data_IF_743069273298
#
_entry.id   IF_743069273298
#
_cell.length_a   1.000
_cell.length_b   1.000
_cell.length_c   1.000
_cell.angle_alpha   90.00
_cell.angle_beta   90.00
_cell.angle_gamma   90.00
#
_symmetry.space_group_name_H-M   'P 1'
#
loop_
_entity.id
_entity.type
_entity.pdbx_description
1 polymer ?
#
# COMPACT_ATOMS: atom_id res chain seq x y z
N UNK A 1 -0.87 -9.40 23.50
CA UNK A 1 -0.79 -8.33 22.85
C UNK A 1 -1.50 -7.06 23.47
N UNK A 2 -0.20 -6.20 23.18
CA UNK A 2 -0.58 -4.74 23.62
C UNK A 2 -1.77 -3.98 22.93
N UNK A 3 -2.75 -3.53 23.15
CA UNK A 3 -3.80 -2.48 22.94
C UNK A 3 -3.44 -1.09 22.18
N UNK A 4 -3.73 -0.95 21.22
CA UNK A 4 -3.58 0.64 20.86
C UNK A 4 -3.63 1.89 21.88
N UNK A 5 -3.04 2.58 22.00
CA UNK A 5 -3.21 3.88 23.33
C UNK A 5 -3.14 5.33 22.09
N UNK A 6 -4.02 6.06 22.51
CA UNK A 6 -3.49 7.41 22.26
C UNK A 6 -2.78 8.09 22.79
N UNK A 7 -2.56 7.63 24.17
CA UNK A 7 -1.17 8.62 25.30
C UNK A 7 -0.06 7.88 24.70
N UNK A 8 0.15 6.52 24.68
CA UNK A 8 1.53 6.13 24.22
C UNK A 8 1.77 6.48 22.36
N UNK A 9 0.72 7.01 22.02
CA UNK A 9 0.50 7.43 20.59
C UNK A 9 1.34 8.69 20.39
N UNK A 10 0.56 9.51 20.91
CA UNK A 10 0.97 11.18 21.43
C UNK A 10 2.69 11.28 22.05
N UNK A 11 2.74 10.64 23.06
CA UNK A 11 4.31 10.81 23.93
C UNK A 11 5.47 10.10 22.60
N UNK A 12 4.91 9.57 21.42
CA UNK A 12 6.13 8.75 21.07
C UNK A 12 6.08 9.59 19.80
N UNK A 13 4.77 10.00 18.77
CA UNK A 13 4.67 10.61 17.70
C UNK A 13 5.72 11.84 17.72
N UNK A 14 6.25 11.95 16.61
CA UNK A 14 7.44 12.83 16.05
C UNK A 14 6.74 13.69 14.78
N UNK A 15 5.86 13.79 14.03
CA UNK A 15 5.01 14.52 12.90
C UNK A 15 5.15 15.68 13.21
N UNK A 16 5.25 16.76 12.31
CA UNK A 16 4.35 17.96 12.30
C UNK A 16 3.15 18.21 11.94
N UNK A 17 2.33 17.38 11.35
CA UNK A 17 1.18 17.23 10.64
C UNK A 17 0.44 15.60 11.16
N UNK A 18 0.68 14.87 10.23
CA UNK A 18 0.01 13.33 10.50
C UNK A 18 0.14 13.18 11.27
N UNK A 19 -1.40 12.91 11.99
CA UNK A 19 -1.32 12.24 13.23
C UNK A 19 -1.67 13.39 15.05
N UNK A 20 -1.88 14.63 14.54
CA UNK A 20 -2.20 15.59 15.52
C UNK A 20 -3.46 15.31 16.06
N UNK A 21 -4.48 14.92 15.05
CA UNK A 21 -5.71 14.56 15.68
C UNK A 21 -5.77 12.75 15.39
N UNK A 22 -6.14 12.53 16.06
CA UNK A 22 -6.03 10.99 15.75
C UNK A 22 -7.51 10.12 16.31
N UNK A 23 -8.44 9.45 15.42
CA UNK A 23 -9.54 8.67 16.18
C UNK A 23 -9.24 7.74 15.81
N UNK A 24 -9.03 6.98 17.72
CA UNK A 24 -8.92 5.93 17.73
C UNK A 24 -10.13 5.02 17.99
N UNK A 25 -10.76 3.94 17.52
CA UNK A 25 -11.64 3.50 17.59
C UNK A 25 -11.55 1.70 17.91
N UNK A 26 -12.54 1.41 19.34
CA UNK A 26 -12.67 -0.35 19.13
C UNK A 26 -12.62 -1.01 17.37
N UNK A 27 -13.75 -0.46 17.30
CA UNK A 27 -14.13 -1.00 15.89
C UNK A 27 -14.81 0.37 14.89
N UNK A 28 -14.59 -0.24 13.60
CA UNK A 28 -14.95 0.48 12.04
C UNK A 28 -15.70 -0.38 11.11
N UNK A 29 -16.60 0.05 10.83
CA UNK A 29 -16.89 -0.17 9.41
C UNK A 29 -16.13 -0.41 8.42
N UNK A 30 -15.18 0.33 8.25
CA UNK A 30 -13.42 0.59 7.46
C UNK A 30 -12.94 1.52 7.86
N UNK A 31 -11.57 1.93 8.36
CA UNK A 31 -11.10 3.51 8.41
C UNK A 31 -10.86 4.37 7.50
N UNK A 32 -11.00 3.91 6.34
CA UNK A 32 -11.21 4.41 4.61
C UNK A 32 -12.60 5.26 4.87
N UNK A 33 -13.75 4.64 5.21
CA UNK A 33 -15.19 4.75 5.12
C UNK A 33 -14.56 6.14 6.11
N UNK A 34 -14.69 6.16 7.57
CA UNK A 34 -14.80 6.51 8.85
C UNK A 34 -13.98 8.13 8.24
N UNK A 35 -12.93 7.57 7.83
CA UNK A 35 -12.00 8.74 7.49
C UNK A 35 -12.40 10.30 6.22
N UNK A 36 -12.93 9.23 5.05
CA UNK A 36 -13.58 9.64 4.34
C UNK A 36 -15.19 11.14 4.54
N UNK A 37 -15.88 10.61 5.87
CA UNK A 37 -16.65 11.33 6.29
C UNK A 37 -16.32 12.48 7.32
N UNK A 38 -14.86 11.83 8.04
CA UNK A 38 -14.51 13.02 8.63
C UNK A 38 -13.70 13.98 7.76
N UNK A 39 -13.47 13.95 6.48
CA UNK A 39 -12.74 14.67 5.52
C UNK A 39 -13.91 15.58 5.19
N UNK A 40 -15.23 15.12 5.20
CA UNK A 40 -16.00 15.68 4.33
C UNK A 40 -16.64 16.63 5.53
N UNK A 41 -16.75 16.45 6.49
CA UNK A 41 -17.31 17.03 7.74
C UNK A 41 -15.90 18.26 7.91
N UNK A 42 -14.92 18.48 7.49
CA UNK A 42 -14.04 19.59 7.55
C UNK A 42 -12.39 19.15 8.13
N UNK A 43 -12.60 17.65 8.59
CA UNK A 43 -11.08 17.07 9.30
C UNK A 43 -9.84 18.00 8.34
N UNK A 44 -9.05 18.21 9.06
CA UNK A 44 -7.40 18.70 8.65
C UNK A 44 -6.84 17.75 8.06
N UNK A 45 -6.32 17.98 6.81
CA UNK A 45 -5.17 17.32 6.49
C UNK A 45 -4.41 16.57 7.71
N UNK A 46 -3.74 15.50 7.33
CA UNK A 46 -2.83 14.49 8.49
C UNK A 46 -3.78 14.19 9.47
N UNK A 47 -5.33 13.98 9.43
CA UNK A 47 -6.37 13.40 10.54
C UNK A 47 -6.06 12.01 10.30
N UNK A 48 -6.02 10.96 11.52
CA UNK A 48 -5.87 9.76 10.85
C UNK A 48 -6.62 9.31 11.61
N UNK A 49 -7.23 8.20 11.03
CA UNK A 49 -8.24 6.87 12.06
C UNK A 49 -7.54 5.52 12.13
N UNK A 50 -7.80 5.27 13.26
CA UNK A 50 -7.32 4.04 13.76
C UNK A 50 -8.01 2.95 14.51
N UNK A 51 -8.39 1.67 14.08
CA UNK A 51 -9.29 0.95 14.33
C UNK A 51 -8.46 -0.57 14.89
N UNK A 52 -8.67 -0.85 16.16
CA UNK A 52 -8.77 -2.30 16.83
C UNK A 52 -9.37 -3.43 15.62
N UNK A 53 -10.43 -2.86 15.40
CA UNK A 53 -10.82 -4.05 14.12
C UNK A 53 -11.77 -3.72 13.44
N UNK A 54 -11.72 -3.97 11.91
CA UNK A 54 -12.56 -3.49 10.79
C UNK A 54 -14.02 -4.76 9.95
N UNK A 55 -14.83 -4.51 10.58
CA UNK A 55 -15.99 -5.31 10.00
C UNK A 55 -16.17 -5.71 8.80
N UNK A 56 -15.96 -4.76 7.53
CA UNK A 56 -15.99 -4.13 5.87
C UNK A 56 -14.54 -3.30 5.72
N UNK A 57 -13.48 -4.22 5.84
CA UNK A 57 -12.53 -3.62 5.54
C UNK A 57 -12.11 -4.18 4.15
N UNK A 58 -11.75 -3.17 3.33
CA UNK A 58 -11.63 -3.21 1.88
C UNK A 58 -10.34 -2.96 1.46
N UNK A 59 -9.81 -3.76 0.21
CA UNK A 59 -8.97 -3.52 -0.89
C UNK A 59 -9.03 -3.27 -1.96
N UNK A 60 -8.13 -3.07 -2.93
CA UNK A 60 -8.18 -2.79 -4.33
C UNK A 60 -9.26 -3.67 -5.44
N UNK A 61 -10.09 -2.92 -5.77
CA UNK A 61 -11.24 -3.55 -6.98
C UNK A 61 -12.10 -4.23 -5.74
N UNK A 62 -12.52 -3.86 -4.99
CA UNK A 62 -13.50 -4.35 -4.50
C UNK A 62 -13.27 -5.67 -3.78
N UNK A 63 -12.18 -6.10 -3.03
CA UNK A 63 -11.91 -7.15 -2.23
C UNK A 63 -11.95 -6.55 -0.97
N UNK A 64 -12.61 -7.65 -0.24
CA UNK A 64 -12.29 -7.68 0.92
C UNK A 64 -10.89 -7.43 1.90
N UNK A 65 -10.99 -6.77 2.85
CA UNK A 65 -9.60 -7.06 2.99
C UNK A 65 -9.97 -7.25 4.40
N UNK A 66 -9.41 -8.43 5.74
CA UNK A 66 -9.96 -9.09 6.67
C UNK A 66 -8.91 -8.26 7.25
N UNK A 67 -9.28 -8.20 8.93
CA UNK A 67 -9.17 -6.61 10.00
C UNK A 67 -9.28 -7.02 11.52
N UNK A 68 -8.95 -8.54 11.91
CA UNK A 68 -9.19 -8.74 12.91
C UNK A 68 -8.76 -7.81 13.81
N UNK A 69 -9.01 -7.94 15.34
CA UNK A 69 -7.58 -7.47 16.63
C UNK A 69 -6.61 -7.78 16.44
N UNK A 70 -6.01 -6.73 16.55
CA UNK A 70 -4.64 -7.81 16.75
C UNK A 70 -4.03 -7.19 15.36
N UNK A 71 -3.84 -6.79 14.39
CA UNK A 71 -3.43 -5.88 13.12
C UNK A 71 -3.50 -4.17 13.63
N UNK A 72 -2.51 -3.26 12.38
CA UNK A 72 -2.82 -2.26 12.57
C UNK A 72 -3.34 -1.26 11.34
N UNK A 73 -4.77 -1.08 11.56
CA UNK A 73 -5.84 -1.04 10.49
C UNK A 73 -5.85 0.66 10.22
N UNK A 74 -5.15 1.26 9.82
CA UNK A 74 -5.48 3.12 10.24
C UNK A 74 -5.52 3.27 8.71
N UNK A 75 -6.36 4.75 8.55
CA UNK A 75 -6.07 5.66 7.25
C UNK A 75 -5.74 7.33 7.23
N UNK A 76 -5.34 7.84 6.32
CA UNK A 76 -4.81 9.11 6.69
C UNK A 76 -5.19 10.24 5.43
N UNK A 77 -6.06 11.42 6.21
CA UNK A 77 -6.32 12.26 5.43
C UNK A 77 -5.35 12.91 4.76
N UNK A 78 -5.32 13.19 3.31
CA UNK A 78 -4.41 14.22 2.95
C UNK A 78 -4.88 14.94 1.94
N UNK A 79 -4.48 15.89 1.43
CA UNK A 79 -5.08 17.25 0.77
C UNK A 79 -3.64 17.70 -0.04
N UNK A 80 -3.19 16.93 -1.38
CA UNK A 80 -1.92 17.31 -1.96
C UNK A 80 -2.80 17.68 -3.12
N UNK A 81 -1.91 19.49 -3.11
CA UNK A 81 -1.93 19.88 -4.81
C UNK A 81 -1.39 19.35 -6.02
N UNK A 82 -2.12 18.66 -6.33
CA UNK A 82 -1.85 17.64 -7.32
C UNK A 82 -2.86 17.38 -8.23
N UNK A 83 -2.53 17.16 -9.92
CA UNK A 83 -4.07 16.13 -10.49
C UNK A 83 -4.09 15.29 -10.06
N UNK A 84 -5.73 14.57 -10.23
CA UNK A 84 -5.72 13.29 -9.71
C UNK A 84 -5.18 12.31 -10.29
N UNK A 85 -4.65 12.41 -11.84
CA UNK A 85 -4.11 11.30 -12.43
C UNK A 85 -2.79 11.37 -11.88
N UNK A 86 -2.26 12.23 -10.87
CA UNK A 86 -0.48 11.57 -10.26
C UNK A 86 -0.89 11.04 -8.57
N UNK A 87 -2.55 10.78 -8.62
CA UNK A 87 -3.16 9.72 -7.21
C UNK A 87 -1.96 8.83 -7.30
N UNK A 88 -1.61 7.93 -8.08
CA UNK A 88 -0.84 6.87 -8.21
C UNK A 88 0.81 7.41 -7.16
N UNK A 89 1.43 7.96 -7.52
CA UNK A 89 2.46 8.46 -7.03
C UNK A 89 2.43 8.85 -5.45
N UNK A 90 1.16 9.26 -4.65
CA UNK A 90 0.82 8.49 -3.65
C UNK A 90 1.14 7.16 -2.97
N UNK A 91 0.36 6.56 -3.84
CA UNK A 91 0.76 4.92 -3.31
C UNK A 91 1.47 4.45 -3.23
N UNK A 92 2.65 5.55 -4.22
CA UNK A 92 3.98 4.55 -4.56
C UNK A 92 4.83 5.21 -3.02
N UNK A 93 4.32 6.33 -3.10
CA UNK A 93 5.28 7.48 -1.76
C UNK A 93 4.97 6.45 -0.67
N UNK A 94 3.39 5.73 -0.55
CA UNK A 94 3.24 5.42 1.11
C UNK A 94 3.91 3.55 1.17
N UNK A 95 3.93 3.39 -0.02
CA UNK A 95 4.81 1.90 -0.19
C UNK A 95 6.08 2.03 0.70
N UNK A 96 6.84 2.78 0.01
CA UNK A 96 8.14 3.11 -0.06
C UNK A 96 8.17 3.72 1.76
N UNK A 97 7.37 4.88 2.18
CA UNK A 97 7.35 5.11 3.73
C UNK A 97 6.83 3.38 3.98
N UNK A 98 5.91 2.91 4.10
CA UNK A 98 5.56 1.97 4.86
C UNK A 98 6.87 0.74 5.24
N UNK A 99 7.44 0.63 4.18
CA UNK A 99 8.08 -0.71 3.74
C UNK A 99 9.81 0.04 4.77
N UNK A 100 9.78 1.33 5.18
CA UNK A 100 10.96 1.97 5.62
C UNK A 100 10.61 1.61 7.16
N UNK A 101 9.46 2.02 7.10
CA UNK A 101 8.86 2.27 8.93
C UNK A 101 9.34 0.42 8.97
N UNK A 102 9.20 -0.05 8.72
CA UNK A 102 8.55 -1.93 8.86
C UNK A 102 10.12 -2.27 8.76
N UNK A 103 10.95 -1.81 7.82
CA UNK A 103 12.38 -2.31 8.20
C UNK A 103 13.41 -1.58 9.80
N UNK A 104 13.30 -0.43 9.65
CA UNK A 104 13.33 0.45 10.68
C UNK A 104 13.10 0.11 12.24
N UNK A 105 11.63 -0.23 12.47
CA UNK A 105 11.20 -1.12 13.51
C UNK A 105 11.39 -2.38 13.93
N UNK A 106 11.35 -3.00 13.31
CA UNK A 106 11.35 -4.73 13.13
C UNK A 106 12.80 -5.17 12.59
N UNK A 107 13.71 -5.10 11.89
CA UNK A 107 14.41 -5.27 11.66
C UNK A 107 14.72 -6.11 10.32
N UNK A 108 13.35 -6.03 9.62
CA UNK A 108 12.79 -6.63 8.64
C UNK A 108 12.87 -6.77 7.02
N UNK A 109 13.46 -7.50 6.41
CA UNK A 109 13.34 -7.09 4.75
C UNK A 109 12.18 -7.08 4.26
N UNK A 110 11.48 -5.71 4.27
CA UNK A 110 10.48 -5.67 4.17
C UNK A 110 10.32 -4.96 2.24
N UNK A 111 9.63 -5.40 1.40
CA UNK A 111 9.83 -5.26 -0.07
C UNK A 111 8.71 -4.62 -0.46
N UNK A 112 8.71 -3.90 -1.87
CA UNK A 112 7.43 -3.69 -2.33
C UNK A 112 7.30 -4.53 -3.23
N UNK A 113 5.75 -4.67 -3.48
CA UNK A 113 5.12 -5.29 -4.33
C UNK A 113 4.57 -4.00 -4.90
N UNK A 114 4.37 -3.75 -6.38
CA UNK A 114 3.65 -3.27 -7.31
C UNK A 114 2.20 -3.62 -7.17
N UNK A 115 0.94 -2.96 -7.28
CA UNK A 115 1.19 -1.30 -7.05
C UNK A 115 1.00 -0.89 -5.81
N UNK A 116 0.92 -1.89 -4.84
CA UNK A 116 0.22 -1.59 -3.65
C UNK A 116 0.72 -2.49 -2.24
N UNK A 117 1.38 -3.05 -2.18
CA UNK A 117 1.43 -4.29 -1.39
C UNK A 117 3.30 -4.31 -0.79
N UNK A 118 3.32 -4.78 -0.15
CA UNK A 118 4.51 -4.64 0.87
C UNK A 118 4.48 -6.64 1.18
N UNK A 119 5.80 -6.94 0.63
CA UNK A 119 5.95 -8.50 1.41
C UNK A 119 7.44 -8.16 2.45
N UNK A 120 7.30 -9.46 3.23
CA UNK A 120 8.03 -10.11 3.70
C UNK A 120 8.56 -11.16 3.57
N UNK A 121 9.46 -11.66 2.97
CA UNK A 121 10.00 -13.44 2.42
C UNK A 121 9.02 -13.63 1.62
N UNK A 122 8.52 -12.91 0.69
CA UNK A 122 8.14 -13.04 -0.60
C UNK A 122 6.27 -13.25 -0.10
N UNK A 123 5.97 -13.09 0.82
CA UNK A 123 4.60 -12.65 1.72
C UNK A 123 3.92 -11.65 1.92
N UNK A 124 2.70 -11.34 1.89
CA UNK A 124 2.00 -10.16 1.86
C UNK A 124 2.14 -10.01 3.32
N UNK A 125 2.45 -8.79 4.06
CA UNK A 125 2.27 -8.45 5.10
C UNK A 125 1.23 -6.77 5.38
N UNK A 126 0.95 -6.46 4.47
CA UNK A 126 0.83 -4.56 4.50
C UNK A 126 -0.30 -4.78 3.12
N UNK A 127 -1.10 -4.08 3.03
CA UNK A 127 -1.77 -3.55 1.87
C UNK A 127 -2.10 -2.21 1.98
N UNK A 128 -1.87 -1.61 1.10
CA UNK A 128 -2.35 0.10 0.58
C UNK A 128 -3.66 0.62 -0.16
N UNK A 129 -4.34 1.53 0.48
CA UNK A 129 -5.43 1.19 -1.05
C UNK A 129 -5.68 2.77 -0.62
N UNK A 130 -5.40 3.57 -1.87
CA UNK A 130 -5.83 5.29 -1.85
C UNK A 130 -6.97 5.00 -2.68
N UNK A 131 -7.78 6.54 -1.97
CA UNK A 131 -8.96 6.39 -2.53
C UNK A 131 -9.12 8.19 -3.07
N UNK A 132 -9.53 8.78 -3.84
CA UNK A 132 -9.62 9.97 -4.51
C UNK A 132 -11.15 10.43 -4.22
N UNK A 133 -11.18 11.69 -3.71
CA UNK A 133 -11.99 11.95 -3.77
C UNK A 133 -12.51 13.97 -4.11
N UNK A 134 -13.30 13.69 -5.44
CA UNK A 134 -13.13 14.88 -6.60
C UNK A 134 -13.98 16.19 -6.59
N UNK A 135 -13.67 17.35 -6.00
CA UNK A 135 -15.00 18.17 -6.24
C UNK A 135 -14.92 19.02 -7.70
N UNK A 136 -15.94 19.22 -8.53
CA UNK A 136 -15.89 19.76 -9.79
C UNK A 136 -14.77 19.67 -11.15
N UNK A 137 -14.36 18.02 -10.70
CA UNK A 137 -13.14 17.87 -11.60
C UNK A 137 -11.58 17.56 -10.87
N UNK A 138 -11.69 18.33 -9.54
CA UNK A 138 -10.56 18.59 -9.25
C UNK A 138 -9.93 17.90 -8.04
N UNK A 139 -8.96 18.11 -7.59
CA UNK A 139 -8.51 16.73 -6.33
C UNK A 139 -8.88 17.13 -5.42
N UNK A 140 -10.11 17.03 -4.40
CA UNK A 140 -10.39 17.83 -3.22
C UNK A 140 -9.78 17.40 -2.06
N UNK A 141 -9.35 15.92 -1.90
CA UNK A 141 -8.56 15.24 -1.10
C UNK A 141 -8.55 13.49 -1.09
N UNK A 142 -7.36 13.06 -0.44
CA UNK A 142 -7.22 11.56 -0.65
C UNK A 142 -7.21 10.91 0.88
N UNK A 143 -7.94 9.73 0.90
CA UNK A 143 -7.76 9.13 1.84
C UNK A 143 -6.59 7.75 1.58
N UNK A 144 -5.76 7.88 2.08
CA UNK A 144 -4.98 6.70 2.46
C UNK A 144 -5.26 5.75 2.94
N UNK A 145 -5.96 4.32 3.07
CA UNK A 145 -5.54 3.29 4.03
C UNK A 145 -4.51 2.31 3.90
N UNK A 146 -4.13 2.20 5.23
CA UNK A 146 -3.02 0.85 5.13
C UNK A 146 -3.56 0.31 6.04
N UNK A 147 -3.49 -1.10 5.59
CA UNK A 147 -4.04 -1.96 6.63
C UNK A 147 -2.43 -3.25 6.76
N UNK A 148 -1.60 -3.11 7.95
CA UNK A 148 -0.83 -4.17 8.47
C UNK A 148 -1.30 -5.27 8.88
N UNK A 149 -0.93 -6.55 9.02
CA UNK A 149 -0.66 -7.74 9.30
C UNK A 149 -0.03 -8.06 10.76
N UNK A 150 0.24 -6.84 11.66
CA UNK A 150 0.68 -6.78 12.43
C UNK A 150 1.05 -8.29 13.94
N UNK A 151 -0.13 -8.64 14.44
CA UNK A 151 0.12 -9.73 15.60
C UNK A 151 -1.54 -10.60 15.33
N UNK A 152 -2.02 -10.73 14.33
CA UNK A 152 -3.08 -11.76 13.96
C UNK A 152 -2.29 -13.00 13.62
N UNK A 153 -3.23 -13.71 14.04
CA UNK A 153 -2.84 -15.29 13.93
C UNK A 153 -2.95 -15.88 12.95
N UNK A 154 -1.83 -16.12 12.10
CA UNK A 154 -1.97 -16.83 10.78
C UNK A 154 -3.47 -17.63 10.69
N UNK A 155 -3.85 -18.56 11.40
CA UNK A 155 -5.07 -19.46 11.39
C UNK A 155 -6.44 -18.26 11.01
N UNK A 156 -6.33 -17.14 11.23
CA UNK A 156 -7.58 -16.01 11.36
C UNK A 156 -7.08 -15.70 9.63
N UNK A 157 -5.87 -15.18 9.19
CA UNK A 157 -5.99 -14.80 7.71
C UNK A 157 -6.95 -15.54 6.72
N UNK A 158 -7.68 -15.54 5.95
CA UNK A 158 -8.66 -16.17 5.09
C UNK A 158 -7.78 -17.02 4.21
N UNK A 159 -8.23 -18.22 3.91
CA UNK A 159 -7.56 -19.70 3.47
C UNK A 159 -7.30 -19.26 2.10
N UNK A 160 -7.80 -18.56 1.41
CA UNK A 160 -7.80 -18.24 -0.30
C UNK A 160 -6.17 -16.81 0.02
N UNK A 161 -5.75 -16.83 0.62
CA UNK A 161 -4.78 -15.71 1.21
C UNK A 161 -3.49 -16.19 1.99
N UNK A 162 -3.97 -17.35 2.65
CA UNK A 162 -2.76 -17.90 3.85
C UNK A 162 -1.14 -18.11 3.09
N UNK A 163 -1.07 -18.94 2.05
CA UNK A 163 -0.01 -19.18 1.29
C UNK A 163 1.05 -17.87 1.14
N UNK A 164 0.19 -17.05 0.12
CA UNK A 164 0.63 -15.55 -0.17
C UNK A 164 0.42 -14.21 1.01
N UNK A 165 0.28 -14.45 2.03
CA UNK A 165 0.20 -14.00 3.45
C UNK A 165 0.80 -13.77 4.47
N UNK A 166 1.38 -13.26 5.50
CA UNK A 166 2.11 -13.53 6.28
C UNK A 166 1.96 -11.98 7.36
N UNK A 167 2.05 -12.10 8.80
CA UNK A 167 1.85 -11.56 9.83
C UNK A 167 3.39 -11.30 10.44
N UNK A 168 3.68 -9.94 10.41
CA UNK A 168 4.84 -9.20 10.70
C UNK A 168 5.21 -10.09 12.34
N UNK A 169 4.71 -10.64 13.44
CA UNK A 169 4.70 -11.58 14.12
C UNK A 169 5.59 -12.58 13.99
N UNK A 170 5.10 -13.38 12.71
CA UNK A 170 5.51 -14.54 12.02
C UNK A 170 6.76 -13.85 11.72
N UNK A 171 7.22 -13.19 10.96
CA UNK A 171 8.17 -13.13 10.52
C UNK A 171 9.33 -12.09 11.34
N UNK A 172 9.18 -11.78 12.22
CA UNK A 172 10.20 -10.90 13.27
C UNK A 172 10.27 -12.21 14.54
N UNK A 173 9.34 -13.08 14.92
CA UNK A 173 9.78 -14.42 15.88
C UNK A 173 9.01 -13.73 17.06
N UNK A 174 8.48 -11.94 17.26
CA UNK A 174 7.88 -11.29 18.63
C UNK A 174 6.98 -10.90 18.34
N UNK A 175 6.07 -10.24 19.41
CA UNK A 175 5.33 -9.36 19.21
C UNK A 175 5.32 -8.16 18.81
N UNK A 176 4.75 -7.35 17.99
CA UNK A 176 4.74 -6.20 17.43
C UNK A 176 4.27 -5.44 18.30
N UNK A 177 5.44 -3.65 19.01
CA UNK A 177 4.63 -2.57 19.13
C UNK A 177 3.78 -2.30 18.31
N UNK A 178 2.49 -2.30 18.24
CA UNK A 178 1.90 -1.49 17.44
C UNK A 178 1.55 -0.36 17.39
N UNK A 179 1.67 0.80 18.53
CA UNK A 179 1.91 1.53 18.74
C UNK A 179 3.63 2.54 18.42
N UNK A 180 4.20 2.13 18.40
CA UNK A 180 5.54 2.29 17.75
C UNK A 180 5.03 2.11 16.07
N UNK A 181 4.78 1.24 15.95
CA UNK A 181 4.72 1.01 14.45
C UNK A 181 4.09 2.14 13.49
N UNK A 182 2.90 2.10 14.68
CA UNK A 182 1.99 3.41 13.82
C UNK A 182 2.59 4.51 14.06
N UNK A 183 3.46 5.06 14.93
CA UNK A 183 4.23 5.99 14.77
C UNK A 183 5.12 6.16 13.78
N UNK A 184 6.40 5.29 13.48
CA UNK A 184 6.99 4.65 12.54
C UNK A 184 6.24 5.14 10.81
N UNK A 185 5.32 4.39 10.88
CA UNK A 185 4.41 4.85 9.73
C UNK A 185 4.12 5.94 9.63
N UNK A 186 3.78 7.24 10.41
CA UNK A 186 3.33 8.45 10.14
C UNK A 186 4.28 9.10 9.67
N UNK A 187 5.76 8.96 10.84
CA UNK A 187 6.99 9.76 10.47
C UNK A 187 7.48 9.50 9.22
N UNK A 188 7.38 8.48 8.55
CA UNK A 188 8.29 7.71 7.36
C UNK A 188 7.33 8.39 6.31
N UNK A 189 5.87 8.45 6.37
CA UNK A 189 4.54 8.64 5.48
C UNK A 189 4.62 10.62 5.29
N UNK A 190 4.88 10.81 6.51
CA UNK A 190 5.38 12.26 6.52
C UNK A 190 6.04 12.73 5.75
N UNK A 191 7.24 12.60 6.23
CA UNK A 191 8.58 12.62 5.20
C UNK A 191 8.52 12.54 3.79
N UNK A 192 8.14 11.13 3.45
CA UNK A 192 7.88 11.19 1.56
C UNK A 192 6.99 12.21 1.13
N UNK A 193 5.87 12.17 1.98
CA UNK A 193 4.64 12.92 1.85
C UNK A 193 4.96 14.20 1.34
N UNK A 194 6.09 14.83 2.16
CA UNK A 194 6.46 16.15 1.92
C UNK A 194 7.66 16.47 0.99
N UNK A 195 8.45 15.50 0.99
CA UNK A 195 9.18 15.00 -0.04
C UNK A 195 8.44 15.08 -2.14
N UNK A 196 7.65 14.50 -1.96
CA UNK A 196 6.54 14.69 -3.19
C UNK A 196 6.53 15.77 -3.26
N UNK A 197 5.81 16.63 -2.60
CA UNK A 197 5.14 17.94 -2.72
C UNK A 197 6.36 18.72 -2.73
N UNK A 198 7.55 18.65 -2.83
CA UNK A 198 8.83 19.56 -2.97
C UNK A 198 9.22 18.71 -4.50
N UNK A 199 8.68 18.09 -5.03
CA UNK A 199 8.44 17.56 -6.44
C UNK A 199 9.76 16.32 -6.32
N UNK A 200 10.25 15.71 -5.28
CA UNK A 200 11.17 14.88 -5.16
C UNK A 200 11.01 13.31 -5.64
N UNK A 201 9.94 13.64 -6.63
CA UNK A 201 9.19 12.14 -7.22
C UNK A 201 10.32 10.81 -7.82
N UNK A 202 11.19 11.49 -8.34
CA UNK A 202 12.60 10.69 -8.69
C UNK A 202 13.13 9.95 -7.74
N UNK A 203 13.36 10.72 -6.49
CA UNK A 203 14.04 10.11 -5.38
C UNK A 203 13.17 9.16 -4.73
N UNK A 204 11.72 9.28 -4.50
CA UNK A 204 11.04 8.42 -4.22
C UNK A 204 11.07 7.48 -5.27
N UNK A 205 10.50 7.10 -6.97
CA UNK A 205 11.30 6.12 -7.28
C UNK A 205 12.52 5.33 -7.24
N UNK A 206 13.73 6.02 -7.34
CA UNK A 206 15.03 5.46 -6.65
C UNK A 206 14.95 4.68 -5.61
N UNK A 207 14.14 4.65 -4.44
CA UNK A 207 13.90 4.05 -3.36
C UNK A 207 12.82 2.91 -3.60
N UNK A 208 11.81 3.26 -4.16
CA UNK A 208 10.94 2.11 -4.73
C UNK A 208 11.73 1.25 -5.46
N UNK A 209 12.52 1.83 -6.59
CA UNK A 209 13.28 0.42 -6.99
C UNK A 209 14.26 -0.45 -5.93
N UNK A 210 14.62 -0.15 -5.61
CA UNK A 210 15.59 -0.64 -4.55
C UNK A 210 14.88 -1.22 -3.68
N UNK A 211 13.28 -1.07 -3.19
CA UNK A 211 12.48 -2.26 -2.37
C UNK A 211 11.97 -3.08 -3.17
N UNK A 212 12.01 -2.89 -4.92
CA UNK A 212 11.32 -3.91 -5.49
C UNK A 212 11.99 -5.24 -6.27
N UNK A 213 11.75 -5.91 -5.44
CA UNK A 213 12.46 -7.58 -5.96
C UNK A 213 11.85 -7.77 -7.31
N UNK A 214 11.02 -7.44 -7.44
CA UNK A 214 9.79 -8.16 -9.65
C UNK A 214 11.01 -7.01 -10.36
N UNK A 215 11.63 -6.16 -10.18
CA UNK A 215 12.41 -5.52 -11.34
C UNK A 215 13.55 -6.41 -11.87
N UNK A 216 13.99 -6.76 -13.12
CA UNK A 216 14.26 -7.84 -14.08
C UNK A 216 14.02 -9.03 -13.96
N UNK A 217 13.25 -9.48 -13.08
CA UNK A 217 12.71 -10.79 -13.33
C UNK A 217 11.32 -10.79 -14.04
N UNK A 218 10.44 -11.89 -14.37
CA UNK A 218 9.34 -12.58 -15.60
C UNK A 218 8.44 -12.59 -14.76
N UNK A 219 7.57 -11.48 -15.27
CA UNK A 219 6.40 -11.68 -14.11
C UNK A 219 4.92 -11.37 -15.23
N UNK A 220 3.60 -11.77 -14.74
CA UNK A 220 2.32 -11.73 -15.29
C UNK A 220 1.74 -10.83 -14.37
N UNK A 221 1.07 -9.92 -15.41
CA UNK A 221 0.12 -8.44 -14.65
C UNK A 221 -1.02 -8.83 -14.87
N UNK A 222 -2.09 -9.10 -14.05
CA UNK A 222 -3.47 -9.26 -13.92
C UNK A 222 -4.29 -8.69 -13.76
N UNK A 223 -5.66 -8.24 -14.39
CA UNK A 223 -6.57 -6.80 -14.06
C UNK A 223 -7.80 -7.60 -14.67
N UNK A 224 -8.86 -6.47 -15.04
CA UNK A 224 -10.02 -7.07 -14.99
C UNK A 224 -9.78 -7.67 -16.52
N UNK A 225 -9.62 -6.75 -17.53
CA UNK A 225 -9.49 -7.49 -18.67
C UNK A 225 -8.19 -6.99 -19.68
N UNK A 226 -6.90 -7.01 -18.63
CA UNK A 226 -5.62 -7.28 -19.00
C UNK A 226 -5.16 -8.43 -18.71
N UNK A 227 -4.40 -9.39 -19.06
CA UNK A 227 -3.46 -10.48 -19.03
C UNK A 227 -1.92 -10.27 -19.67
N UNK A 228 -0.74 -9.58 -18.82
CA UNK A 228 0.35 -9.41 -19.85
C UNK A 228 1.37 -9.84 -19.14
N UNK A 229 2.31 -10.61 -20.03
CA UNK A 229 3.40 -10.99 -19.57
C UNK A 229 4.56 -10.44 -20.07
N UNK A 230 5.74 -10.04 -19.38
CA UNK A 230 6.84 -9.53 -19.99
C UNK A 230 8.14 -9.49 -18.28
N UNK A 231 9.04 -9.02 -19.14
CA UNK A 231 10.27 -8.90 -17.92
C UNK A 231 9.54 -7.42 -17.54
N UNK A 232 9.80 -6.97 -16.11
CA UNK A 232 9.64 -6.09 -15.33
C UNK A 232 10.60 -5.22 -15.28
N UNK A 233 10.93 -3.80 -16.21
CA UNK A 233 11.94 -3.10 -16.04
C UNK A 233 11.96 -2.11 -15.17
N UNK A 234 10.67 -1.25 -14.79
CA UNK A 234 10.82 -0.16 -13.89
C UNK A 234 9.26 0.27 -13.95
N UNK A 235 9.11 1.14 -12.75
CA UNK A 235 8.03 1.85 -12.88
C UNK A 235 8.09 3.51 -12.80
N UNK A 236 7.08 3.83 -14.00
CA UNK A 236 7.41 5.69 -14.27
C UNK A 236 7.25 6.46 -13.54
N UNK A 237 7.51 7.67 -13.84
CA UNK A 237 6.46 8.87 -13.24
C UNK A 237 5.43 8.91 -13.02
N UNK A 238 4.12 8.15 -13.52
CA UNK A 238 3.11 8.11 -13.23
C UNK A 238 3.07 7.11 -12.32
N UNK A 239 3.78 6.21 -12.15
CA UNK A 239 3.36 5.01 -11.55
C UNK A 239 3.18 3.84 -12.11
N UNK A 240 2.84 3.46 -13.61
CA UNK A 240 2.83 2.25 -14.42
C UNK A 240 3.75 1.34 -14.60
N UNK A 241 3.40 0.13 -14.39
CA UNK A 241 4.65 -0.65 -14.30
C UNK A 241 4.82 -0.78 -15.68
N UNK A 242 6.07 -0.47 -16.23
CA UNK A 242 7.18 -0.76 -17.98
C UNK A 242 7.17 -2.22 -17.91
N UNK A 243 6.97 -3.06 -18.77
CA UNK A 243 7.22 -4.60 -18.83
C UNK A 243 8.12 -3.99 -20.36
N UNK A 244 9.19 -5.41 -20.58
CA UNK A 244 9.13 -5.84 -21.88
C UNK A 244 8.99 -7.16 -21.96
N UNK A 245 8.18 -7.07 -23.31
CA UNK A 245 7.50 -7.75 -24.11
C UNK A 245 8.29 -8.76 -24.84
N UNK A 246 7.82 -10.31 -25.28
CA UNK A 246 8.62 -11.16 -25.51
C UNK A 246 9.31 -10.61 -27.29
N UNK A 247 8.84 -9.60 -28.09
CA UNK A 247 9.31 -8.90 -29.41
C UNK A 247 10.33 -7.68 -29.15
N UNK A 248 10.29 -7.59 -27.46
CA UNK A 248 11.24 -6.98 -26.87
C UNK A 248 10.40 -4.92 -27.05
N UNK A 249 8.85 -4.91 -27.49
CA UNK A 249 7.94 -3.57 -27.29
C UNK A 249 8.04 -3.61 -25.95
N UNK A 250 8.17 -2.14 -25.18
CA UNK A 250 7.73 -1.28 -23.87
C UNK A 250 6.26 -1.77 -23.90
N UNK A 251 5.91 -1.84 -23.04
CA UNK A 251 4.43 -2.06 -22.32
C UNK A 251 3.91 -1.76 -20.92
N UNK A 252 3.16 0.03 -20.74
CA UNK A 252 2.83 0.33 -19.51
C UNK A 252 1.95 -0.06 -19.28
N UNK A 253 1.80 -0.73 -17.47
CA UNK A 253 0.20 -1.34 -17.57
C UNK A 253 0.13 0.06 -16.31
N UNK A 254 -0.67 0.47 -16.28
CA UNK A 254 -1.20 1.61 -15.36
C UNK A 254 -1.89 1.01 -14.06
N UNK A 255 -2.87 -0.28 -14.20
CA UNK A 255 -3.54 -1.31 -13.25
C UNK A 255 -3.26 -2.53 -12.92
N UNK A 256 -3.23 -3.34 -12.54
CA UNK A 256 -3.55 -4.75 -11.88
C UNK A 256 -2.67 -5.06 -10.89
N UNK A 257 -2.84 -6.49 -10.98
CA UNK A 257 -2.31 -7.64 -9.62
C UNK A 257 -1.01 -7.64 -10.26
N UNK A 258 -0.07 -7.88 -9.94
CA UNK A 258 1.46 -8.72 -10.23
C UNK A 258 1.99 -9.64 -9.76
N UNK A 259 2.40 -10.62 -10.32
CA UNK A 259 2.90 -11.61 -9.99
C UNK A 259 4.39 -12.67 -10.86
N UNK A 260 5.29 -12.80 -9.85
CA UNK A 260 6.56 -13.54 -10.41
C UNK A 260 6.27 -15.09 -10.94
N UNK A 261 6.80 -14.77 -12.32
CA UNK A 261 6.53 -16.20 -13.17
C UNK A 261 7.43 -17.76 -12.39
N UNK A 262 6.69 -18.79 -11.80
CA UNK A 262 7.98 -19.87 -11.76
C UNK A 262 8.39 -20.21 -12.81
N UNK A 263 9.90 -20.53 -12.96
CA UNK A 263 11.11 -21.03 -13.79
C UNK A 263 9.87 -22.50 -14.25
N UNK A 264 8.65 -23.37 -13.79
CA UNK A 264 7.85 -24.17 -14.77
C UNK A 264 7.10 -23.63 -15.43
N UNK A 265 6.74 -21.98 -15.40
CA UNK A 265 5.72 -21.38 -16.10
C UNK A 265 6.08 -21.34 -17.45
N UNK A 266 7.37 -21.15 -17.39
CA UNK A 266 7.94 -20.87 -18.86
C UNK A 266 8.07 -21.48 -19.91
N UNK A 267 7.51 -22.69 -19.93
CA UNK A 267 7.49 -23.62 -21.08
C UNK A 267 5.81 -23.93 -21.72
N UNK A 268 5.12 -22.69 -20.92
CA UNK A 268 3.69 -22.56 -22.17
C UNK A 268 3.78 -21.16 -22.61
N UNK A 269 4.13 -21.49 -24.15
CA UNK A 269 3.68 -20.19 -24.73
C UNK A 269 2.20 -20.68 -25.30
N UNK A 270 1.24 -19.43 -24.50
CA UNK A 270 -0.43 -19.26 -25.18
C UNK A 270 -0.35 -18.10 -25.63
N UNK A 271 -0.20 -18.06 -27.08
CA UNK A 271 -0.25 -16.63 -27.79
C UNK A 271 -1.84 -16.05 -27.77
N UNK A 272 -1.78 -15.14 -27.10
CA UNK A 272 -3.43 -14.54 -26.66
C UNK A 272 -3.54 -13.22 -27.54
N UNK A 273 -4.40 -13.53 -28.71
CA UNK A 273 -4.83 -12.24 -29.84
C UNK A 273 -4.56 -10.53 -28.71
N UNK A 274 -3.53 -9.51 -29.20
CA UNK A 274 -4.20 -8.42 -28.81
C UNK A 274 -5.24 -7.85 -30.10
N UNK A 275 -5.80 -7.85 -29.75
CA UNK A 275 -7.07 -7.32 -30.79
C UNK A 275 -6.80 -5.67 -30.80
N UNK A 276 -6.45 -4.94 -31.43
CA UNK A 276 -6.53 -3.79 -31.52
C UNK A 276 -7.84 -2.91 -31.64
N UNK A 277 -8.26 -1.79 -30.15
CA UNK A 277 -8.89 -0.61 -30.59
C UNK A 277 -8.41 0.53 -30.10
N UNK A 278 -8.33 1.03 -31.90
CA UNK A 278 -8.24 2.20 -31.66
C UNK A 278 -9.33 2.85 -32.53
N UNK A 279 -10.22 4.03 -31.74
CA UNK A 279 -11.52 4.07 -32.61
C UNK A 279 -12.28 4.91 -31.38
#
# INVERSE_FOLDING_TARGET
MKELSLDEIRARLRTARLGHVIHLMEEASSTNEVAKGLAHAGAEEGCVVVAERQRQGRGRLGRRWHSPAGGLWFSVILRPEMDAREAPRLTLTAAVAIANAIRGALGLQAEVKWPNDILVRGRKVCGILTETVLKGGELCFVVLGIGINANIDKGELPGDVGESAATLREASGEEVDRNTLLCRCLEQLEAHYAMLGEGGINSILEEWRRLAPLLGEEVEVRGLDLRVRGRALDVDEDGALVLELDDGARYRVISGDVSLRSRRDLGGTTRGRVDEAVG
#
